data_IF_185473325567
#
_entry.id   IF_185473325567
#
_cell.length_a   1.000
_cell.length_b   1.000
_cell.length_c   1.000
_cell.angle_alpha   90.00
_cell.angle_beta   90.00
_cell.angle_gamma   90.00
#
_symmetry.space_group_name_H-M   'P 1'
#
loop_
_entity.id
_entity.type
_entity.pdbx_description
1 polymer ?
#
# COMPACT_ATOMS: atom_id res chain seq x y z
N UNK A 1 39.21 -28.52 -9.62
CA UNK A 1 38.05 -27.28 -9.62
C UNK A 1 37.74 -28.10 -8.42
N UNK A 2 37.62 -27.19 -7.04
CA UNK A 2 36.98 -27.62 -6.16
C UNK A 2 35.85 -26.69 -6.04
N UNK A 3 34.54 -27.29 -5.62
CA UNK A 3 33.28 -26.39 -6.11
C UNK A 3 33.27 -25.72 -4.41
N UNK A 4 33.04 -24.42 -4.51
CA UNK A 4 32.40 -23.55 -3.20
C UNK A 4 31.22 -23.97 -3.14
N UNK A 5 30.89 -24.78 -2.44
CA UNK A 5 29.57 -24.96 -1.92
C UNK A 5 29.46 -23.84 -1.10
N UNK A 6 29.54 -22.65 -0.76
CA UNK A 6 28.79 -21.93 -0.10
C UNK A 6 27.15 -21.67 0.48
N UNK A 7 27.17 -22.41 1.89
CA UNK A 7 26.53 -22.85 2.60
C UNK A 7 26.62 -21.57 3.67
N UNK A 8 25.63 -20.67 3.14
CA UNK A 8 26.01 -19.24 4.58
C UNK A 8 24.76 -19.60 5.22
N UNK A 9 25.14 -20.63 6.11
CA UNK A 9 24.85 -20.39 7.81
C UNK A 9 24.04 -18.98 7.81
N UNK A 10 23.11 -18.88 7.73
CA UNK A 10 22.31 -17.31 8.32
C UNK A 10 22.77 -18.12 9.97
N UNK A 11 23.12 -17.93 10.78
CA UNK A 11 23.21 -18.50 12.07
C UNK A 11 21.33 -18.33 12.67
N UNK A 12 21.31 -19.35 12.38
CA UNK A 12 19.77 -20.01 12.82
C UNK A 12 19.23 -19.66 13.96
N UNK A 13 18.43 -18.49 13.92
CA UNK A 13 18.16 -17.75 15.49
C UNK A 13 16.88 -19.05 15.96
N UNK A 14 16.91 -18.99 17.16
CA UNK A 14 15.71 -20.03 17.81
C UNK A 14 14.22 -20.26 17.23
N UNK A 15 14.61 -21.60 17.38
CA UNK A 15 13.06 -22.40 16.46
C UNK A 15 11.81 -21.97 17.47
N UNK A 16 10.81 -21.23 16.91
CA UNK A 16 9.81 -20.57 17.20
C UNK A 16 8.47 -21.69 17.54
N UNK A 17 8.52 -22.11 16.11
CA UNK A 17 7.54 -23.56 15.77
C UNK A 17 8.30 -23.95 14.56
N UNK A 18 7.45 -25.10 14.62
CA UNK A 18 7.51 -26.30 13.64
C UNK A 18 6.00 -26.87 13.10
N UNK A 19 5.61 -26.96 12.31
CA UNK A 19 4.29 -27.49 11.67
C UNK A 19 4.45 -28.87 10.44
N UNK A 20 4.14 -29.44 10.68
CA UNK A 20 3.88 -30.41 9.30
C UNK A 20 2.61 -30.66 8.50
N UNK A 21 2.54 -30.61 7.40
CA UNK A 21 1.68 -30.48 6.41
C UNK A 21 1.62 -31.42 5.20
N UNK A 22 0.32 -31.58 4.41
CA UNK A 22 0.04 -32.67 3.40
C UNK A 22 -0.06 -31.85 2.41
N UNK A 23 0.04 -32.04 1.32
CA UNK A 23 -0.08 -31.49 -0.23
C UNK A 23 -0.43 -33.07 -0.87
N UNK A 24 -1.98 -33.08 -1.35
CA UNK A 24 -2.14 -34.22 -1.94
C UNK A 24 -1.59 -34.69 -3.74
N UNK A 25 -1.38 -33.27 -4.00
CA UNK A 25 -1.38 -32.70 -5.62
C UNK A 25 -0.49 -31.70 -5.55
N UNK A 26 0.23 -31.46 -6.78
CA UNK A 26 1.18 -30.54 -6.90
C UNK A 26 0.29 -28.92 -6.90
N UNK A 27 0.62 -28.10 -5.89
CA UNK A 27 -0.52 -27.00 -5.34
C UNK A 27 0.67 -25.58 -5.09
N UNK A 28 0.12 -24.46 -5.39
CA UNK A 28 0.34 -23.42 -4.40
C UNK A 28 0.03 -23.02 -3.11
N UNK A 29 0.58 -23.16 -2.49
CA UNK A 29 0.41 -23.05 -1.04
C UNK A 29 0.64 -21.59 0.04
N UNK A 30 -0.36 -21.46 0.29
CA UNK A 30 -0.94 -20.08 1.21
C UNK A 30 -0.77 -20.81 2.50
N UNK A 31 -0.34 -19.77 3.57
CA UNK A 31 -0.08 -19.80 4.94
C UNK A 31 -0.77 -18.90 5.63
N UNK A 32 -1.65 -18.75 6.50
CA UNK A 32 -1.96 -17.92 7.25
C UNK A 32 -1.59 -18.06 8.73
N UNK A 33 -0.50 -16.76 9.37
CA UNK A 33 0.49 -17.31 10.92
C UNK A 33 -0.40 -16.16 11.29
N UNK A 34 -0.91 -16.66 12.29
CA UNK A 34 -1.54 -16.02 13.82
C UNK A 34 -0.31 -15.29 14.60
N UNK A 35 0.22 -14.32 14.77
CA UNK A 35 1.05 -14.44 15.27
C UNK A 35 1.04 -12.79 16.04
N UNK A 36 1.75 -12.63 17.25
CA UNK A 36 1.75 -11.63 18.20
C UNK A 36 2.60 -11.45 18.39
N UNK A 37 4.12 -9.97 18.89
CA UNK A 37 5.32 -9.68 19.41
C UNK A 37 4.94 -9.16 21.03
N UNK A 38 5.08 -10.12 22.33
CA UNK A 38 5.23 -8.80 23.63
C UNK A 38 5.94 -7.63 23.19
N UNK A 39 5.31 -6.86 23.81
CA UNK A 39 5.85 -5.38 23.98
C UNK A 39 6.23 -4.92 22.35
N UNK A 40 5.75 -5.44 20.97
CA UNK A 40 6.00 -4.87 20.13
C UNK A 40 4.94 -3.39 20.15
N UNK A 41 5.82 -2.73 19.35
CA UNK A 41 4.79 -1.01 18.59
C UNK A 41 5.66 -0.39 17.92
N UNK A 42 5.29 -0.71 16.59
CA UNK A 42 5.66 -0.20 15.77
C UNK A 42 5.96 0.92 15.83
N UNK A 43 5.12 1.83 16.34
CA UNK A 43 5.04 3.95 16.97
C UNK A 43 6.71 4.12 17.48
N UNK A 44 7.03 2.77 18.08
CA UNK A 44 8.57 3.14 19.66
C UNK A 44 9.28 2.55 18.87
N UNK A 45 10.64 3.23 18.51
CA UNK A 45 12.48 3.28 18.59
C UNK A 45 12.44 1.83 19.52
N UNK A 46 13.25 0.99 18.79
CA UNK A 46 14.24 -0.02 19.43
C UNK A 46 12.92 -1.12 19.55
N UNK A 47 11.16 -0.63 19.49
CA UNK A 47 10.40 -2.60 19.85
C UNK A 47 9.63 -2.30 18.56
N UNK A 48 10.12 -1.73 17.41
CA UNK A 48 9.11 -1.83 16.40
C UNK A 48 8.63 -3.21 15.77
N UNK A 49 8.92 -4.40 15.74
CA UNK A 49 8.60 -5.62 15.20
C UNK A 49 10.08 -6.72 16.02
N UNK A 50 9.37 -8.18 15.89
CA UNK A 50 9.93 -9.05 15.62
C UNK A 50 9.90 -9.62 14.15
N UNK A 51 11.37 -9.87 13.91
CA UNK A 51 11.43 -10.13 12.24
C UNK A 51 11.74 -11.60 11.90
N UNK A 52 11.05 -12.81 11.28
CA UNK A 52 11.19 -14.32 11.59
C UNK A 52 11.40 -14.43 9.72
N UNK A 53 12.13 -15.63 9.88
CA UNK A 53 12.48 -16.41 9.03
C UNK A 53 11.47 -17.81 8.84
N UNK A 54 10.80 -17.97 7.96
CA UNK A 54 10.26 -19.15 6.87
C UNK A 54 10.80 -19.91 6.30
N UNK A 55 10.95 -20.89 6.57
CA UNK A 55 11.65 -22.34 5.75
C UNK A 55 10.72 -23.58 5.40
N UNK A 56 10.28 -23.98 4.34
CA UNK A 56 9.93 -25.11 3.98
C UNK A 56 10.70 -25.89 3.49
N UNK A 57 10.57 -27.30 3.87
CA UNK A 57 11.65 -28.58 3.67
C UNK A 57 12.94 -28.27 4.04
N UNK A 58 13.33 -27.07 5.00
CA UNK A 58 14.96 -26.88 5.03
C UNK A 58 15.49 -26.20 4.23
N UNK A 59 14.46 -25.61 3.32
CA UNK A 59 15.27 -24.08 2.33
C UNK A 59 14.42 -23.33 2.85
N UNK A 60 14.97 -21.89 2.99
CA UNK A 60 14.68 -20.79 2.72
C UNK A 60 13.48 -20.22 2.27
N UNK A 61 12.32 -19.48 2.37
CA UNK A 61 11.78 -19.37 2.03
C UNK A 61 11.26 -17.80 1.84
N UNK A 62 10.96 -17.30 2.88
CA UNK A 62 11.06 -15.29 3.04
C UNK A 62 11.81 -14.91 4.31
N UNK A 63 11.36 -13.91 4.58
CA UNK A 63 11.15 -13.19 6.15
C UNK A 63 9.87 -12.45 6.25
N UNK A 64 9.30 -12.58 7.30
CA UNK A 64 7.76 -12.19 8.06
C UNK A 64 8.33 -10.84 9.02
N UNK A 65 8.03 -9.76 8.79
CA UNK A 65 8.08 -8.91 10.00
C UNK A 65 6.98 -8.52 10.75
N UNK A 66 6.74 -8.93 12.32
CA UNK A 66 5.49 -8.48 12.98
C UNK A 66 5.26 -7.08 13.01
N UNK A 67 4.89 -6.23 12.28
CA UNK A 67 4.03 -4.79 11.97
C UNK A 67 3.18 -4.44 13.01
N UNK A 68 2.47 -5.41 13.64
CA UNK A 68 0.84 -5.04 14.04
C UNK A 68 0.99 -5.18 15.56
N UNK A 69 2.43 -5.25 16.27
CA UNK A 69 2.29 -5.41 17.58
C UNK A 69 1.95 -6.41 18.82
N UNK A 70 1.75 -6.29 19.66
CA UNK A 70 1.61 -7.29 20.50
C UNK A 70 0.31 -7.83 20.57
N UNK A 71 -0.44 -7.29 19.94
CA UNK A 71 -1.98 -8.85 19.99
C UNK A 71 -1.50 -9.24 18.92
N UNK A 72 -2.23 -10.57 18.88
CA UNK A 72 -1.76 -11.29 17.91
C UNK A 72 -2.85 -11.22 16.44
N UNK A 73 -2.34 -11.32 15.32
CA UNK A 73 -2.97 -10.56 13.89
C UNK A 73 -2.33 -11.37 12.85
N UNK A 74 -3.31 -12.05 12.23
CA UNK A 74 -3.39 -12.88 10.88
C UNK A 74 -2.24 -12.02 10.13
N UNK A 75 -0.85 -12.96 9.47
CA UNK A 75 -0.27 -12.67 8.71
C UNK A 75 -0.29 -13.86 7.35
N UNK A 76 -0.64 -13.32 6.02
CA UNK A 76 -0.88 -14.30 5.26
C UNK A 76 0.23 -14.31 4.06
N UNK A 77 0.96 -15.11 3.38
CA UNK A 77 2.04 -15.43 2.93
C UNK A 77 2.05 -16.40 2.07
N UNK A 78 2.48 -16.09 0.74
CA UNK A 78 2.74 -17.65 -0.54
C UNK A 78 4.01 -18.41 0.12
N UNK A 79 4.10 -19.45 0.07
CA UNK A 79 4.87 -20.39 0.21
C UNK A 79 5.45 -20.84 -1.02
N UNK A 80 4.73 -20.49 -2.05
CA UNK A 80 4.90 -21.28 -3.34
C UNK A 80 4.51 -22.74 -4.02
N UNK A 81 4.91 -22.94 -5.05
CA UNK A 81 4.20 -24.47 -5.53
C UNK A 81 5.13 -25.48 -4.66
N UNK A 82 4.47 -26.23 -4.11
CA UNK A 82 4.91 -27.49 -3.32
C UNK A 82 4.73 -28.99 -4.11
N UNK A 83 5.16 -29.65 -4.15
CA UNK A 83 4.56 -30.91 -4.67
C UNK A 83 3.36 -32.19 -4.12
N UNK A 84 3.04 -33.16 -4.43
CA UNK A 84 2.33 -33.74 -3.35
C UNK A 84 3.70 -34.51 -2.62
N UNK A 85 3.46 -34.50 -1.37
CA UNK A 85 3.94 -34.94 -0.28
C UNK A 85 3.45 -34.25 1.31
N UNK A 86 4.43 -35.31 1.82
CA UNK A 86 4.67 -34.65 3.64
C UNK A 86 5.65 -33.39 3.17
N UNK A 87 5.29 -31.96 4.00
CA UNK A 87 5.79 -30.59 4.16
C UNK A 87 6.15 -30.23 5.92
N UNK A 88 7.47 -29.46 5.82
CA UNK A 88 7.94 -29.20 6.73
C UNK A 88 8.02 -27.52 6.82
N UNK A 89 7.00 -26.69 7.54
CA UNK A 89 6.77 -25.32 8.35
C UNK A 89 7.74 -24.96 9.07
N UNK A 90 9.18 -24.63 9.02
CA UNK A 90 9.79 -24.04 10.26
C UNK A 90 9.86 -22.42 10.23
N UNK A 91 9.71 -22.11 11.76
CA UNK A 91 9.14 -20.31 11.59
C UNK A 91 10.43 -20.32 12.66
N UNK A 92 11.13 -19.26 12.34
CA UNK A 92 12.71 -19.26 13.38
C UNK A 92 12.68 -17.53 13.46
N UNK A 93 13.01 -17.51 14.39
CA UNK A 93 12.74 -15.90 14.62
C UNK A 93 14.67 -15.52 14.73
N UNK A 94 14.51 -14.35 13.28
CA UNK A 94 15.61 -13.71 12.98
C UNK A 94 15.91 -12.17 14.33
N UNK A 95 17.15 -12.22 15.23
CA UNK A 95 17.42 -11.63 15.93
C UNK A 95 17.62 -10.27 14.90
N UNK A 96 18.38 -10.37 13.70
CA UNK A 96 18.97 -9.49 12.89
C UNK A 96 17.78 -8.66 12.36
N UNK A 97 17.25 -9.19 11.97
CA UNK A 97 16.18 -8.36 11.23
C UNK A 97 14.56 -8.15 12.64
N UNK A 98 15.09 -8.32 13.63
CA UNK A 98 14.05 -7.95 14.81
C UNK A 98 14.73 -6.84 15.60
N UNK A 99 13.47 -5.72 16.44
CA UNK A 99 14.06 -4.72 17.15
C UNK A 99 14.80 -5.10 18.19
N UNK A 100 15.44 -4.16 18.92
CA UNK A 100 16.65 -4.59 20.05
C UNK A 100 15.66 -5.12 21.75
N UNK A 101 14.65 -3.86 21.69
CA UNK A 101 13.43 -4.29 22.79
C UNK A 101 12.35 -5.34 22.17
N UNK A 102 12.23 -5.86 21.19
CA UNK A 102 11.55 -6.62 20.82
C UNK A 102 11.06 -8.18 22.22
N UNK A 103 9.74 -8.41 22.29
CA UNK A 103 9.36 -9.43 23.02
C UNK A 103 9.59 -11.16 23.04
N UNK A 104 8.92 -11.61 23.47
CA UNK A 104 8.73 -12.84 23.09
C UNK A 104 7.38 -12.66 21.58
N UNK A 105 7.67 -13.94 20.88
CA UNK A 105 6.66 -14.18 19.78
C UNK A 105 5.95 -15.14 20.17
N UNK A 106 4.65 -14.78 20.05
CA UNK A 106 3.70 -16.04 20.18
C UNK A 106 3.99 -16.69 19.07
N UNK A 107 3.07 -17.57 18.36
CA UNK A 107 2.88 -18.09 17.14
C UNK A 107 1.60 -19.24 17.20
N UNK A 108 0.22 -18.95 16.87
CA UNK A 108 -0.65 -20.24 17.07
C UNK A 108 -0.25 -21.45 16.08
N UNK A 109 -1.00 -21.98 16.18
CA UNK A 109 -1.26 -23.18 14.66
C UNK A 109 -1.62 -22.30 13.38
N UNK A 110 -0.55 -22.76 11.87
CA UNK A 110 -0.45 -22.28 11.33
C UNK A 110 -1.91 -22.79 10.31
N UNK A 111 -2.81 -22.27 9.45
CA UNK A 111 -4.26 -22.25 8.48
C UNK A 111 -3.68 -22.32 7.05
N UNK A 112 -3.87 -23.41 6.48
CA UNK A 112 -3.25 -23.17 5.12
C UNK A 112 -4.04 -23.66 4.01
N UNK A 113 -3.66 -23.14 3.34
CA UNK A 113 -4.99 -22.83 1.72
C UNK A 113 -4.10 -23.66 0.54
N UNK A 114 -4.59 -24.42 -0.08
CA UNK A 114 -3.52 -25.67 -0.73
C UNK A 114 -4.40 -25.63 -2.29
N UNK A 115 -3.97 -25.00 -3.31
CA UNK A 115 -4.43 -24.29 -4.69
C UNK A 115 -3.92 -25.60 -5.67
N UNK A 116 -4.80 -26.21 -6.32
CA UNK A 116 -4.04 -26.89 -7.07
C UNK A 116 -4.18 -26.05 -8.67
N UNK A 117 -3.27 -27.16 -9.46
CA UNK A 117 -3.30 -26.30 -10.53
C UNK A 117 -4.78 -26.40 -11.55
N UNK A 118 -5.88 -27.34 -10.76
CA UNK A 118 -7.20 -26.69 -11.76
C UNK A 118 -7.98 -25.73 -10.94
N UNK A 119 -7.28 -25.30 -10.01
CA UNK A 119 -8.31 -24.39 -9.29
C UNK A 119 -8.41 -22.77 -10.17
N UNK A 120 -9.42 -22.17 -10.10
CA UNK A 120 -9.44 -20.92 -10.67
C UNK A 120 -8.54 -19.39 -10.40
N UNK A 121 -8.44 -19.97 -8.85
CA UNK A 121 -7.21 -18.79 -8.46
C UNK A 121 -5.52 -19.37 -8.51
N UNK A 122 -5.60 -20.51 -9.44
CA UNK A 122 -4.16 -20.76 -8.94
C UNK A 122 -3.15 -19.97 -9.77
N UNK A 123 -3.65 -19.65 -11.13
CA UNK A 123 -2.65 -18.34 -11.79
C UNK A 123 -2.63 -17.29 -11.00
N UNK A 124 -3.32 -16.64 -10.71
CA UNK A 124 -3.21 -15.69 -9.41
C UNK A 124 -2.18 -15.57 -8.49
N UNK A 125 -2.11 -16.75 -7.85
CA UNK A 125 -0.98 -17.12 -7.06
C UNK A 125 0.39 -17.24 -7.63
N UNK A 126 0.37 -18.70 -8.56
CA UNK A 126 1.76 -19.03 -9.37
C UNK A 126 2.53 -17.54 -10.21
N UNK A 127 1.71 -16.74 -10.94
CA UNK A 127 2.26 -16.04 -10.93
C UNK A 127 3.07 -14.32 -10.02
N UNK A 128 2.27 -14.40 -8.84
CA UNK A 128 2.94 -13.58 -7.78
C UNK A 128 4.04 -13.63 -7.93
N UNK A 129 4.34 -11.61 -7.65
CA UNK A 129 6.33 -11.75 -7.44
C UNK A 129 6.39 -11.99 -6.37
N UNK A 130 7.27 -12.52 -5.83
CA UNK A 130 8.45 -12.30 -5.25
C UNK A 130 9.54 -11.58 -4.83
N UNK A 131 9.03 -10.36 -3.73
CA UNK A 131 9.75 -8.81 -3.93
C UNK A 131 11.14 -9.30 -2.85
N UNK A 132 12.07 -9.53 -3.31
CA UNK A 132 13.45 -8.71 -2.65
C UNK A 132 13.22 -7.46 -2.12
N UNK A 133 13.68 -7.38 -0.65
CA UNK A 133 13.41 -6.44 0.01
C UNK A 133 15.00 -4.95 -0.66
N UNK A 134 14.71 -3.61 -0.13
CA UNK A 134 15.76 -2.88 -0.92
C UNK A 134 16.61 -2.89 0.34
N UNK A 135 17.94 -2.47 0.49
CA UNK A 135 18.94 -3.31 1.97
C UNK A 135 18.32 -1.61 2.95
N UNK A 136 18.80 -2.48 3.83
CA UNK A 136 18.42 -1.19 4.77
C UNK A 136 17.21 -0.42 5.55
N UNK A 137 16.23 -1.13 4.51
CA UNK A 137 14.47 -1.72 5.01
C UNK A 137 14.20 -2.40 6.23
N UNK A 138 14.65 -3.91 6.31
CA UNK A 138 14.31 -4.43 6.99
C UNK A 138 14.60 -3.98 8.90
N UNK A 139 15.72 -3.83 8.75
CA UNK A 139 16.56 -3.09 9.86
C UNK A 139 16.11 -1.73 10.40
N UNK A 140 15.67 -1.05 9.78
CA UNK A 140 15.17 0.29 9.97
C UNK A 140 13.59 0.08 10.20
N UNK A 141 12.56 -0.68 9.41
CA UNK A 141 11.24 -0.89 9.67
C UNK A 141 11.10 -0.16 8.87
N UNK A 142 11.10 0.17 7.95
CA UNK A 142 10.61 1.16 6.68
C UNK A 142 10.20 -0.08 5.88
N UNK A 143 9.53 1.10 4.63
CA UNK A 143 9.32 0.21 3.76
C UNK A 143 8.96 -1.44 3.84
N UNK A 144 8.23 -1.89 4.37
CA UNK A 144 7.32 -3.37 4.59
C UNK A 144 6.40 -3.14 3.32
N UNK A 145 6.35 -4.33 3.05
CA UNK A 145 5.46 -4.58 1.81
C UNK A 145 4.48 -5.16 2.63
N UNK A 146 3.10 -4.80 2.73
CA UNK A 146 1.96 -4.65 3.28
C UNK A 146 1.15 -6.01 2.99
N UNK A 147 0.80 -5.38 2.04
CA UNK A 147 -0.16 -5.95 0.95
C UNK A 147 -0.22 -6.40 -0.31
N UNK A 148 0.11 -7.48 -0.71
CA UNK A 148 -0.57 -7.62 -1.98
C UNK A 148 -1.35 -7.62 -2.84
N UNK A 149 -2.50 -7.25 -4.11
CA UNK A 149 -3.51 -7.50 -4.66
C UNK A 149 -3.19 -7.88 -6.37
N UNK A 150 -4.35 -8.78 -6.91
CA UNK A 150 -4.10 -8.56 -7.98
C UNK A 150 -5.96 -8.68 -8.51
N UNK A 151 -5.41 -7.71 -9.55
CA UNK A 151 -6.74 -7.11 -10.77
C UNK A 151 -6.84 -8.55 -11.77
N UNK A 152 -7.75 -8.81 -12.20
CA UNK A 152 -8.03 -9.87 -13.58
C UNK A 152 -9.10 -9.18 -14.53
N UNK A 153 -7.98 -9.01 -15.16
CA UNK A 153 -8.57 -7.87 -16.73
C UNK A 153 -8.68 -9.16 -18.11
N UNK A 154 -9.82 -9.24 -18.51
CA UNK A 154 -10.40 -9.96 -19.78
C UNK A 154 -9.68 -8.81 -21.03
N UNK A 155 -8.92 -9.93 -21.59
CA UNK A 155 -8.10 -8.78 -22.79
C UNK A 155 -8.30 -9.82 -24.68
N UNK A 156 -8.36 -9.05 -25.52
CA UNK A 156 -8.36 -9.98 -26.18
C UNK A 156 -7.42 -11.37 -26.49
N UNK A 157 -8.27 -12.78 -26.21
CA UNK A 157 -7.19 -13.69 -26.50
C UNK A 157 -6.94 -13.99 -25.28
N UNK A 158 -7.52 -13.23 -24.18
CA UNK A 158 -6.42 -14.14 -22.77
C UNK A 158 -7.12 -13.59 -21.73
N UNK A 159 -6.21 -13.39 -21.08
CA UNK A 159 -6.50 -12.60 -19.37
C UNK A 159 -4.93 -11.71 -18.97
N UNK A 160 -5.09 -10.55 -18.36
CA UNK A 160 -4.03 -9.98 -17.56
C UNK A 160 -4.47 -10.19 -16.40
N UNK A 161 -3.24 -10.64 -15.62
CA UNK A 161 -3.30 -10.32 -14.43
C UNK A 161 -2.33 -9.39 -13.50
N UNK A 162 -2.42 -8.43 -12.88
CA UNK A 162 -1.77 -7.22 -12.58
C UNK A 162 -1.69 -7.13 -10.91
N UNK A 163 -0.49 -7.21 -10.69
CA UNK A 163 -0.34 -7.10 -9.25
C UNK A 163 0.03 -5.45 -8.79
N UNK A 164 0.20 -5.44 -7.79
CA UNK A 164 0.10 -4.75 -7.32
C UNK A 164 0.52 -4.41 -5.70
N UNK A 165 1.25 -3.48 -4.96
CA UNK A 165 1.76 -3.70 -3.50
C UNK A 165 1.56 -2.56 -2.80
N UNK A 166 0.87 -2.57 -1.22
CA UNK A 166 1.48 -1.60 -0.68
C UNK A 166 2.31 -1.28 0.43
N UNK A 167 3.02 -0.75 0.57
CA UNK A 167 4.46 -0.22 0.99
C UNK A 167 3.94 0.37 2.27
N UNK A 168 4.65 0.18 3.46
CA UNK A 168 4.10 0.78 4.81
C UNK A 168 4.54 2.33 4.75
N UNK A 169 4.91 2.67 4.13
CA UNK A 169 5.80 4.51 3.46
C UNK A 169 6.11 4.55 2.25
N UNK A 170 6.98 5.59 1.87
CA UNK A 170 7.34 6.44 0.92
C UNK A 170 8.92 6.56 1.42
N UNK A 171 10.15 5.78 1.71
CA UNK A 171 11.56 6.45 1.96
C UNK A 171 11.73 7.34 1.51
N UNK A 172 11.68 8.24 0.05
CA UNK A 172 11.91 9.29 -0.31
C UNK A 172 11.25 9.04 -2.02
N UNK A 173 11.48 10.87 -2.63
CA UNK A 173 10.87 10.51 -4.03
C UNK A 173 9.79 12.00 -3.67
N UNK A 174 8.81 11.19 -2.91
CA UNK A 174 7.62 12.71 -2.51
C UNK A 174 7.65 12.94 -1.08
N UNK A 175 7.41 13.97 -0.78
CA UNK A 175 7.40 14.80 0.45
C UNK A 175 6.21 13.97 1.19
N UNK A 176 6.05 13.66 2.41
CA UNK A 176 4.91 13.08 2.82
C UNK A 176 3.76 14.09 3.05
N UNK A 177 4.11 15.31 2.82
CA UNK A 177 2.93 16.30 2.49
C UNK A 177 2.47 16.20 1.51
N UNK A 178 3.10 16.39 0.58
CA UNK A 178 2.43 16.36 -0.90
C UNK A 178 1.98 14.80 -0.81
N UNK A 179 2.26 13.83 -0.39
CA UNK A 179 2.16 12.56 -0.35
C UNK A 179 -0.07 12.57 0.93
N UNK A 180 0.19 13.07 1.50
CA UNK A 180 -1.34 13.35 1.75
C UNK A 180 -2.24 14.43 1.05
N UNK A 181 -1.65 15.16 0.49
CA UNK A 181 -2.80 16.25 -0.18
C UNK A 181 -3.19 15.69 -1.66
N UNK A 182 -2.08 15.01 -2.14
CA UNK A 182 -2.24 14.04 -3.66
C UNK A 182 -2.79 12.74 -3.87
N UNK A 183 -2.34 11.71 -2.56
CA UNK A 183 -3.25 10.66 -2.27
C UNK A 183 -3.27 10.13 -0.91
N UNK A 184 -3.73 11.08 -0.06
CA UNK A 184 -4.64 10.87 0.85
C UNK A 184 -3.92 9.97 2.07
N UNK A 185 -2.54 9.55 1.75
CA UNK A 185 -2.02 8.28 2.61
C UNK A 185 -0.73 8.79 2.59
N UNK A 186 0.10 8.27 3.44
CA UNK A 186 2.01 7.87 3.63
C UNK A 186 2.54 6.73 2.98
N UNK A 187 1.19 5.91 2.75
CA UNK A 187 1.73 4.53 2.34
C UNK A 187 2.63 4.91 0.63
N UNK A 188 3.31 3.70 0.00
CA UNK A 188 3.29 3.97 -1.34
C UNK A 188 2.50 2.89 -2.02
N UNK A 189 1.67 2.87 -2.85
CA UNK A 189 0.97 1.90 -3.58
C UNK A 189 1.68 1.96 -4.74
N UNK A 190 2.35 0.75 -5.39
CA UNK A 190 2.92 0.57 -6.45
C UNK A 190 2.20 -0.48 -7.23
N UNK A 191 1.75 -0.52 -8.70
CA UNK A 191 2.03 -1.75 -9.45
C UNK A 191 3.42 -2.46 -9.80
N UNK A 192 3.38 -3.31 -9.37
CA UNK A 192 5.09 -3.80 -9.47
C UNK A 192 5.15 -4.76 -10.89
N UNK A 193 4.02 -5.52 -11.12
CA UNK A 193 4.18 -6.69 -11.84
C UNK A 193 3.14 -7.19 -12.72
N UNK A 194 2.82 -7.69 -13.85
CA UNK A 194 1.66 -8.13 -14.65
C UNK A 194 2.32 -9.31 -16.05
N UNK A 195 1.00 -9.93 -15.63
CA UNK A 195 0.99 -11.29 -16.72
C UNK A 195 -0.05 -10.99 -17.87
N UNK A 196 0.31 -11.97 -19.37
CA UNK A 196 -0.79 -12.13 -19.76
C UNK A 196 -0.70 -13.28 -20.27
N UNK A 197 -2.16 -13.67 -19.89
CA UNK A 197 -2.33 -15.34 -20.36
C UNK A 197 -2.80 -16.17 -21.79
N UNK A 198 -3.10 -16.38 -22.61
CA UNK A 198 -3.64 -16.74 -23.33
C UNK A 198 -5.09 -17.50 -23.27
N UNK A 199 -6.20 -17.79 -24.01
CA UNK A 199 -6.97 -18.76 -24.36
C UNK A 199 -6.78 -19.80 -23.71
N UNK A 200 -5.65 -20.53 -23.47
CA UNK A 200 -5.13 -21.72 -23.26
C UNK A 200 -4.60 -21.87 -21.68
N UNK A 201 -4.37 -20.25 -21.25
CA UNK A 201 -3.36 -20.31 -19.97
C UNK A 201 -2.08 -20.08 -20.15
N UNK A 202 -1.62 -20.09 -21.20
CA UNK A 202 -0.50 -19.91 -21.46
C UNK A 202 0.42 -18.41 -21.50
N UNK A 203 1.36 -18.63 -20.97
CA UNK A 203 1.89 -16.93 -20.35
C UNK A 203 1.93 -16.59 -21.95
N UNK A 204 2.35 -15.27 -22.09
CA UNK A 204 2.45 -14.64 -23.66
C UNK A 204 3.18 -13.44 -23.44
N UNK A 205 3.07 -12.71 -22.14
CA UNK A 205 3.82 -11.86 -22.56
C UNK A 205 3.61 -11.17 -20.54
N UNK A 206 4.63 -10.57 -20.31
CA UNK A 206 5.30 -10.37 -18.38
C UNK A 206 5.80 -8.60 -18.62
N UNK A 207 5.62 -8.21 -17.87
CA UNK A 207 5.92 -6.89 -17.29
C UNK A 207 5.94 -5.55 -16.17
N UNK A 208 6.64 -5.15 -16.09
CA UNK A 208 7.30 -4.64 -14.81
C UNK A 208 7.08 -2.99 -14.85
N UNK A 209 6.52 -2.37 -13.38
CA UNK A 209 7.13 -0.96 -13.31
C UNK A 209 8.46 -0.83 -12.94
N UNK A 210 9.18 -0.10 -13.33
CA UNK A 210 10.84 0.39 -13.73
C UNK A 210 10.49 1.45 -13.06
N UNK A 211 12.20 1.60 -12.24
CA UNK A 211 12.47 3.49 -11.86
C UNK A 211 11.72 3.97 -13.29
N UNK A 212 11.46 5.58 -12.58
CA UNK A 212 10.90 7.20 -13.53
C UNK A 212 9.41 6.22 -13.40
N UNK A 213 8.75 5.10 -12.99
CA UNK A 213 7.15 4.20 -13.52
C UNK A 213 7.39 4.18 -14.56
N UNK A 214 8.12 3.62 -15.60
CA UNK A 214 8.18 3.09 -16.96
C UNK A 214 8.01 1.29 -16.75
N UNK A 215 6.57 1.09 -17.87
CA UNK A 215 6.63 0.25 -17.67
C UNK A 215 7.77 -0.78 -19.07
N UNK A 216 8.28 -2.19 -18.20
CA UNK A 216 9.09 -2.54 -19.07
C UNK A 216 8.60 -4.21 -19.31
N UNK A 217 9.47 -4.21 -20.24
CA UNK A 217 9.50 -5.79 -20.63
C UNK A 217 9.90 -6.75 -19.24
N UNK A 218 9.75 -7.93 -18.61
CA UNK A 218 9.55 -8.72 -17.78
C UNK A 218 11.48 -9.38 -18.43
N UNK A 219 12.22 -9.38 -18.06
CA UNK A 219 13.67 -10.51 -18.33
C UNK A 219 14.69 -11.13 -16.90
N UNK A 220 13.90 -11.04 -15.86
CA UNK A 220 14.14 -11.38 -14.70
C UNK A 220 14.28 -12.89 -14.26
N UNK A 221 15.20 -13.60 -13.39
CA UNK A 221 14.31 -14.76 -13.39
C UNK A 221 13.06 -15.24 -12.49
N UNK A 222 12.76 -16.76 -12.60
CA UNK A 222 11.64 -16.91 -11.48
C UNK A 222 11.62 -17.86 -10.35
N UNK A 223 11.57 -18.02 -9.91
CA UNK A 223 11.55 -19.41 -8.86
C UNK A 223 10.18 -20.41 -9.37
N UNK A 224 10.21 -21.24 -9.81
CA UNK A 224 8.84 -21.79 -10.42
C UNK A 224 8.12 -20.16 -11.61
N UNK A 225 6.98 -20.13 -11.65
CA UNK A 225 6.54 -19.54 -12.05
C UNK A 225 6.26 -18.27 -11.63
N UNK A 226 6.70 -17.67 -10.35
CA UNK A 226 6.55 -16.53 -9.67
C UNK A 226 8.30 -15.49 -9.84
N UNK A 227 7.88 -14.67 -10.73
CA UNK A 227 8.81 -13.63 -11.04
C UNK A 227 9.80 -13.04 -9.99
N UNK A 228 11.42 -13.16 -9.84
CA UNK A 228 12.31 -12.00 -8.86
C UNK A 228 11.89 -10.88 -9.04
N UNK A 229 11.68 -10.07 -8.40
CA UNK A 229 11.49 -8.86 -8.51
C UNK A 229 12.55 -7.97 -6.81
N UNK A 230 13.46 -6.67 -7.63
CA UNK A 230 14.26 -6.60 -6.18
C UNK A 230 13.48 -5.30 -6.20
N UNK A 231 13.39 -4.30 -4.93
CA UNK A 231 13.25 -3.03 -4.90
C UNK A 231 14.31 -2.27 -4.86
N UNK A 232 14.47 -1.63 -5.81
CA UNK A 232 15.32 -0.77 -6.26
C UNK A 232 15.46 1.33 -5.95
N UNK A 233 14.59 1.34 -5.66
CA UNK A 233 14.60 2.99 -5.13
C UNK A 233 13.71 3.84 -3.84
N UNK A 234 13.54 4.00 -3.59
CA UNK A 234 13.39 4.98 -2.48
C UNK A 234 11.67 4.83 -1.94
N UNK A 235 10.78 5.06 -3.74
CA UNK A 235 9.64 5.30 -4.17
C UNK A 235 9.73 3.81 -4.50
N UNK A 236 9.85 2.41 -3.78
CA UNK A 236 9.53 1.37 -4.41
C UNK A 236 9.17 0.78 -5.40
N UNK A 237 9.85 1.56 -6.60
CA UNK A 237 10.06 0.88 -8.01
C UNK A 237 11.06 -0.38 -8.10
N UNK A 238 10.28 -1.40 -8.80
CA UNK A 238 10.82 -2.58 -8.86
C UNK A 238 12.53 -2.98 -10.05
N UNK A 239 13.02 -3.45 -9.89
CA UNK A 239 13.92 -4.00 -10.90
C UNK A 239 13.56 -5.54 -11.01
N UNK A 240 14.18 -6.24 -12.11
CA UNK A 240 14.08 -7.40 -12.95
C UNK A 240 15.48 -7.88 -12.42
N UNK A 241 16.32 -7.59 -11.70
CA UNK A 241 17.66 -8.36 -11.23
C UNK A 241 18.10 -7.55 -9.83
N UNK A 242 18.91 -7.86 -9.22
CA UNK A 242 19.31 -7.71 -8.10
C UNK A 242 20.34 -8.77 -7.15
N UNK A 243 20.64 -8.28 -6.35
CA UNK A 243 21.72 -9.25 -5.25
C UNK A 243 21.07 -9.62 -3.77
N UNK A 244 20.19 -8.43 -3.27
CA UNK A 244 19.50 -8.63 -2.09
C UNK A 244 19.22 -10.21 -1.84
N UNK A 245 19.04 -11.35 -0.77
CA UNK A 245 18.30 -12.34 -0.85
C UNK A 245 17.38 -12.18 0.64
N UNK A 246 17.21 -11.36 0.65
CA UNK A 246 16.19 -11.18 1.89
C UNK A 246 15.06 -10.96 1.09
N UNK A 247 13.99 -11.34 0.94
CA UNK A 247 12.51 -11.41 0.54
C UNK A 247 11.28 -11.65 1.07
N UNK A 248 10.21 -11.23 0.45
CA UNK A 248 8.77 -11.40 1.28
C UNK A 248 7.92 -11.76 -0.41
N UNK A 249 7.26 -12.69 0.08
CA UNK A 249 6.93 -13.67 -0.71
C UNK A 249 4.68 -13.49 0.01
N UNK A 250 4.06 -12.16 -0.57
CA UNK A 250 3.00 -12.33 0.13
C UNK A 250 1.84 -12.62 -1.04
N UNK A 251 0.92 -13.41 -0.39
CA UNK A 251 -0.15 -13.89 -1.27
C UNK A 251 -1.14 -13.26 -1.25
N UNK A 252 -1.12 -12.81 -2.95
CA UNK A 252 -2.41 -12.06 -3.29
C UNK A 252 -3.70 -11.90 -2.97
N UNK A 253 -4.94 -11.08 -3.05
CA UNK A 253 -5.65 -11.22 -2.82
C UNK A 253 -6.86 -10.96 -4.22
N UNK A 254 -7.28 -11.39 -4.29
CA UNK A 254 -8.39 -10.58 -5.57
C UNK A 254 -8.86 -9.48 -5.71
N UNK A 255 -8.61 -8.48 -6.02
CA UNK A 255 -9.28 -7.18 -5.45
C UNK A 255 -10.12 -6.28 -6.69
N UNK A 256 -11.77 -6.46 -6.98
CA UNK A 256 -11.86 -5.31 -7.85
C UNK A 256 -11.79 -3.78 -7.70
N UNK A 257 -11.38 -2.98 -8.22
CA UNK A 257 -11.07 -1.79 -8.44
C UNK A 257 -11.82 -1.10 -9.48
N UNK A 258 -13.25 -1.26 -10.00
CA UNK A 258 -14.28 -0.72 -10.54
C UNK A 258 -14.79 0.42 -9.29
N UNK A 259 -15.07 1.15 -9.82
CA UNK A 259 -15.78 2.77 -9.32
C UNK A 259 -14.96 2.93 -8.24
N UNK A 260 -13.75 2.52 -7.33
CA UNK A 260 -13.28 2.95 -6.11
C UNK A 260 -12.05 3.00 -6.55
N UNK A 261 -11.06 3.79 -6.01
CA UNK A 261 -9.65 3.90 -5.57
C UNK A 261 -8.60 3.12 -5.37
N UNK A 262 -7.31 2.50 -5.59
CA UNK A 262 -7.06 1.64 -5.00
C UNK A 262 -6.89 1.60 -3.80
N UNK A 263 -6.86 2.70 -2.64
CA UNK A 263 -6.68 2.23 -1.61
C UNK A 263 -8.22 1.78 -0.35
N UNK A 264 -8.93 1.56 -1.62
CA UNK A 264 -9.73 1.04 -0.97
C UNK A 264 -9.59 -0.93 -0.72
N UNK A 265 -8.48 -1.19 -0.97
CA UNK A 265 -6.89 -2.10 -0.46
C UNK A 265 -7.40 -1.92 1.01
N UNK A 266 -7.11 -0.71 1.64
CA UNK A 266 -6.45 0.47 2.65
C UNK A 266 -7.94 0.04 3.31
N UNK A 267 -8.56 0.28 3.03
CA UNK A 267 -10.14 0.60 3.53
C UNK A 267 -10.72 -1.26 4.08
N UNK A 268 -10.26 -2.12 3.60
CA UNK A 268 -10.65 -3.45 3.34
C UNK A 268 -9.77 -4.11 4.69
N UNK A 269 -8.49 -3.49 4.82
CA UNK A 269 -7.56 -3.79 5.45
C UNK A 269 -7.16 -2.49 6.38
N UNK A 270 -7.93 -2.11 7.55
CA UNK A 270 -7.53 -0.87 8.26
C UNK A 270 -6.51 -0.72 9.08
N UNK A 271 -5.99 -1.56 9.45
CA UNK A 271 -4.33 -1.66 10.06
C UNK A 271 -3.54 -1.29 9.23
N UNK A 272 -3.80 -1.12 8.10
CA UNK A 272 -2.44 -0.83 7.30
C UNK A 272 -2.29 1.16 7.26
N UNK A 273 -3.43 1.53 7.75
CA UNK A 273 -3.49 2.83 8.35
C UNK A 273 -2.83 3.17 9.33
N UNK A 274 -3.19 2.40 10.37
CA UNK A 274 -2.36 2.28 11.26
C UNK A 274 -1.15 2.10 11.49
N UNK A 275 -0.16 1.09 10.63
CA UNK A 275 1.04 0.97 10.44
C UNK A 275 1.61 2.20 10.27
N UNK A 276 1.12 2.64 8.74
CA UNK A 276 2.04 3.90 8.53
C UNK A 276 1.73 5.21 8.59
N UNK A 277 0.28 5.37 9.77
CA UNK A 277 0.69 6.68 10.98
C UNK A 277 1.28 6.51 12.05
N UNK A 278 1.67 5.16 12.41
CA UNK A 278 2.93 4.81 13.64
C UNK A 278 4.20 4.86 12.93
N UNK A 279 4.27 4.42 11.78
CA UNK A 279 5.67 4.68 11.06
C UNK A 279 6.28 6.31 10.84
N UNK A 280 4.97 7.03 10.28
CA UNK A 280 5.54 8.63 9.69
C UNK A 280 5.87 9.25 11.64
N UNK A 281 5.08 8.91 12.60
CA UNK A 281 5.00 9.10 13.43
C UNK A 281 6.88 9.12 14.45
N UNK A 282 7.20 7.81 14.06
CA UNK A 282 8.45 6.97 15.07
C UNK A 282 9.61 7.70 13.85
N UNK A 283 9.75 7.88 12.28
CA UNK A 283 10.59 8.30 11.73
C UNK A 283 10.76 9.99 11.76
N UNK A 284 10.02 10.70 12.36
CA UNK A 284 9.54 12.08 12.84
C UNK A 284 9.35 12.90 11.63
N UNK A 285 8.66 12.06 11.13
CA UNK A 285 7.86 12.81 9.80
C UNK A 285 6.40 13.83 10.44
N UNK A 286 6.10 13.81 11.81
CA UNK A 286 4.68 14.74 12.23
C UNK A 286 5.55 15.42 13.00
N UNK A 287 4.91 16.88 12.91
CA UNK A 287 5.02 18.34 13.34
C UNK A 287 3.70 18.81 13.92
N UNK A 288 3.92 19.27 15.03
CA UNK A 288 2.36 20.18 15.47
C UNK A 288 2.16 21.34 14.72
N UNK A 289 2.79 21.82 14.59
CA UNK A 289 2.90 23.24 13.53
C UNK A 289 3.02 22.92 11.97
N UNK A 290 3.42 21.66 11.29
CA UNK A 290 4.04 21.33 9.75
C UNK A 290 2.69 22.60 8.98
N UNK A 291 3.75 23.10 8.03
CA UNK A 291 3.47 23.94 7.38
C UNK A 291 3.50 22.94 6.17
N UNK A 292 2.52 23.55 5.15
CA UNK A 292 2.41 22.69 3.63
C UNK A 292 3.67 23.52 2.71
N UNK A 293 4.61 21.93 2.23
CA UNK A 293 5.57 21.97 1.83
C UNK A 293 7.21 21.69 2.63
N UNK A 294 6.85 21.74 3.90
CA UNK A 294 7.82 21.62 5.20
C UNK A 294 8.05 20.17 4.93
N UNK A 295 8.08 18.83 4.12
CA UNK A 295 8.33 17.88 4.01
C UNK A 295 7.56 17.02 5.54
N UNK A 296 6.66 18.05 5.87
CA UNK A 296 6.20 17.49 7.81
C UNK A 296 5.00 17.59 7.46
N UNK A 297 4.04 16.56 8.30
CA UNK A 297 2.75 16.48 8.36
C UNK A 297 2.06 16.57 9.65
N UNK A 298 1.23 17.06 9.79
CA UNK A 298 0.43 17.04 11.77
C UNK A 298 0.22 15.77 11.52
N UNK A 299 -0.23 15.50 13.06
CA UNK A 299 -0.74 14.06 13.37
C UNK A 299 -1.71 13.57 12.09
N UNK A 300 -1.04 12.24 12.12
CA UNK A 300 -2.29 11.59 10.49
C UNK A 300 -3.98 11.74 11.06
N UNK A 301 -3.85 11.94 12.41
CA UNK A 301 -5.83 11.82 12.62
C UNK A 301 -6.06 13.11 12.60
N UNK A 302 -5.22 14.34 12.07
CA UNK A 302 -5.90 15.57 11.79
C UNK A 302 -5.99 15.69 10.93
N UNK A 303 -6.04 14.41 9.79
CA UNK A 303 -6.56 14.61 8.16
C UNK A 303 -7.89 14.39 8.21
N UNK A 304 -8.67 15.03 7.16
CA UNK A 304 -9.41 14.32 6.58
C UNK A 304 -9.62 13.94 5.18
N UNK A 305 -9.44 12.46 5.18
CA UNK A 305 -9.17 11.17 3.88
C UNK A 305 -10.37 11.69 2.86
N UNK A 306 -10.10 11.80 1.93
CA UNK A 306 -12.00 11.71 0.80
C UNK A 306 -11.39 10.99 -0.08
N UNK A 307 -12.56 9.90 -1.03
CA UNK A 307 -12.49 9.27 -2.46
C UNK A 307 -13.50 10.09 -2.85
N UNK A 308 -13.29 10.44 -4.27
CA UNK A 308 -13.30 11.35 -5.26
C UNK A 308 -13.41 10.60 -6.41
N UNK A 309 -14.62 10.46 -7.41
CA UNK A 309 -14.62 9.91 -8.72
C UNK A 309 -14.92 10.95 -9.87
N UNK A 310 -13.93 10.76 -10.88
CA UNK A 310 -14.61 12.06 -11.88
C UNK A 310 -13.49 11.66 -13.31
N UNK A 311 -13.52 12.63 -14.09
CA UNK A 311 -12.57 12.92 -15.56
C UNK A 311 -12.15 14.04 -15.43
N UNK A 312 -10.67 14.40 -15.70
CA UNK A 312 -10.20 15.55 -15.90
C UNK A 312 -9.49 15.49 -16.55
N UNK A 313 -9.69 16.79 -16.98
CA UNK A 313 -9.03 16.94 -18.54
C UNK A 313 -8.24 18.05 -18.47
N UNK A 314 -6.44 18.27 -18.60
CA UNK A 314 -5.69 19.52 -18.21
C UNK A 314 -6.53 20.34 -16.94
N UNK A 315 -6.90 19.73 -15.92
CA UNK A 315 -7.06 20.52 -15.12
C UNK A 315 -6.52 19.21 -13.43
N UNK A 316 -6.56 20.58 -12.41
CA UNK A 316 -5.87 19.45 -11.62
C UNK A 316 -6.95 20.19 -9.89
N UNK A 317 -7.59 19.45 -9.00
CA UNK A 317 -8.11 19.48 -8.20
C UNK A 317 -7.97 19.99 -6.97
N UNK A 318 -8.13 20.42 -6.29
CA UNK A 318 -7.90 21.24 -4.71
C UNK A 318 -9.32 21.07 -4.12
N UNK A 319 -9.12 20.24 -3.06
CA UNK A 319 -10.36 19.41 -2.04
C UNK A 319 -9.86 20.28 -0.95
N UNK A 320 -11.19 21.07 -0.27
CA UNK A 320 -11.05 21.74 1.12
C UNK A 320 -12.45 21.41 1.94
N UNK A 321 -12.26 21.68 3.02
CA UNK A 321 -13.08 21.35 3.58
C UNK A 321 -13.29 22.60 5.24
N UNK A 322 -14.91 22.71 5.15
CA UNK A 322 -15.77 23.75 5.76
C UNK A 322 -15.50 23.77 7.15
N UNK A 323 -15.37 24.80 8.14
CA UNK A 323 -15.50 24.69 9.58
C UNK A 323 -16.06 25.91 9.69
N UNK A 324 -16.96 25.33 10.81
CA UNK A 324 -18.33 26.32 11.14
C UNK A 324 -17.53 27.06 11.90
N UNK A 325 -17.50 28.80 11.82
CA UNK A 325 -16.49 29.63 12.17
C UNK A 325 -17.54 30.67 13.49
N UNK A 326 -17.13 31.89 14.00
CA UNK A 326 -17.63 32.97 14.95
C UNK A 326 -18.51 33.71 13.44
N UNK A 327 -19.98 34.16 13.74
CA UNK A 327 -20.62 34.79 13.50
C UNK A 327 -21.80 34.08 11.77
N UNK A 328 -21.00 32.93 12.00
CA UNK A 328 -21.97 32.01 10.81
C UNK A 328 -21.04 32.18 9.49
N UNK A 329 -19.83 32.20 9.74
CA UNK A 329 -18.90 32.34 8.94
C UNK A 329 -18.17 30.71 8.16
N UNK A 330 -17.88 30.60 7.51
CA UNK A 330 -17.39 29.31 7.11
C UNK A 330 -16.01 29.46 7.13
N UNK A 331 -14.70 28.90 8.21
CA UNK A 331 -13.58 28.67 7.66
C UNK A 331 -13.13 27.07 6.56
N UNK A 332 -11.99 27.63 5.88
CA UNK A 332 -11.83 26.99 4.40
C UNK A 332 -10.28 26.35 5.55
N UNK A 333 -10.24 25.04 4.64
CA UNK A 333 -8.92 24.33 4.46
C UNK A 333 -8.54 23.61 3.27
N UNK A 334 -7.60 24.06 2.63
CA UNK A 334 -7.38 23.28 1.30
C UNK A 334 -6.18 22.34 1.59
N UNK A 335 -6.64 21.03 0.38
CA UNK A 335 -5.70 20.00 0.39
C UNK A 335 -4.35 20.36 0.06
N UNK A 336 -4.03 21.24 -0.88
CA UNK A 336 -2.65 22.13 -2.02
C UNK A 336 -2.09 22.93 -1.03
N UNK A 337 -2.93 23.66 0.28
CA UNK A 337 -1.66 24.29 1.10
C UNK A 337 -1.49 25.82 1.04
N UNK A 338 -1.95 26.00 -1.01
CA UNK A 338 -1.54 26.70 -1.72
C UNK A 338 -0.39 26.33 -2.98
N UNK A 339 -0.45 25.26 -2.87
CA UNK A 339 1.01 24.40 -3.63
C UNK A 339 0.16 23.63 -5.07
N UNK A 340 0.56 24.11 -6.29
CA UNK A 340 0.01 23.82 -7.20
C UNK A 340 0.67 22.03 -7.83
N UNK A 341 1.45 21.75 -7.12
CA UNK A 341 2.26 20.71 -7.22
C UNK A 341 1.28 19.80 -6.28
N UNK A 342 0.47 20.25 -5.74
CA UNK A 342 -0.16 19.13 -4.33
C UNK A 342 -1.12 18.99 -5.13
N UNK A 343 -2.01 19.22 -5.96
CA UNK A 343 -3.03 19.04 -6.83
C UNK A 343 -2.91 17.94 -7.55
N UNK A 344 -4.62 17.21 -7.46
CA UNK A 344 -4.99 16.33 -8.01
C UNK A 344 -5.42 16.14 -9.48
N UNK A 345 -4.63 15.82 -9.97
CA UNK A 345 -4.49 15.65 -11.77
C UNK A 345 -4.58 14.44 -12.45
N UNK A 346 -5.83 13.62 -11.81
CA UNK A 346 -5.79 12.20 -12.53
C UNK A 346 -7.45 12.12 -12.14
N UNK A 347 -7.74 11.93 -13.31
CA UNK A 347 -9.35 10.63 -13.93
C UNK A 347 -9.65 9.27 -13.01
N UNK A 348 -10.87 9.10 -12.80
CA UNK A 348 -10.62 7.79 -12.11
C UNK A 348 -11.43 7.68 -10.83
N UNK A 349 -11.36 7.11 -9.63
CA UNK A 349 -11.32 7.64 -8.23
C UNK A 349 -9.99 7.29 -7.73
N UNK A 350 -10.04 8.84 -7.04
CA UNK A 350 -8.86 8.69 -6.45
C UNK A 350 -9.09 9.90 -5.17
N UNK A 351 -7.91 8.94 -4.15
CA UNK A 351 -8.04 10.38 -3.00
C UNK A 351 -7.10 11.42 -3.04
N UNK A 352 -7.33 12.05 -1.97
CA UNK A 352 -6.87 13.38 -0.96
C UNK A 352 -6.92 13.39 0.12
N UNK A 353 -6.09 14.43 1.20
CA UNK A 353 -6.72 14.82 2.45
C UNK A 353 -6.39 15.79 2.36
N UNK A 354 -7.51 16.55 3.55
CA UNK A 354 -6.80 17.67 3.95
C UNK A 354 -6.36 17.55 5.58
N UNK A 355 -5.38 18.38 5.93
CA UNK A 355 -5.41 18.45 7.45
C UNK A 355 -5.71 19.46 7.64
N UNK A 356 -6.37 19.50 9.09
CA UNK A 356 -6.62 20.25 10.08
C UNK A 356 -6.38 20.77 11.26
N UNK A 357 -6.70 22.33 11.85
CA UNK A 357 -6.59 22.85 13.33
C UNK A 357 -6.66 21.70 14.26
N UNK A 358 -6.29 21.86 15.46
CA UNK A 358 -6.89 21.00 16.44
C UNK A 358 -8.27 21.77 16.70
N UNK A 359 -9.05 20.66 17.01
CA UNK A 359 -10.50 20.83 17.43
C UNK A 359 -11.12 21.63 15.86
N UNK A 360 -10.84 21.64 14.63
CA UNK A 360 -12.38 21.94 13.64
C UNK A 360 -12.53 21.08 13.48
N UNK A 361 -12.14 19.29 13.65
CA UNK A 361 -12.81 18.24 12.68
C UNK A 361 -14.56 18.14 13.35
N UNK A 362 -14.68 18.72 14.56
CA UNK A 362 -16.27 18.78 15.01
C UNK A 362 -17.40 19.87 14.63
N UNK A 363 -16.55 20.56 13.98
CA UNK A 363 -17.48 21.53 13.41
C UNK A 363 -17.52 22.02 12.27
N UNK A 364 -17.02 20.46 10.97
CA UNK A 364 -17.28 20.68 10.04
C UNK A 364 -18.74 20.36 9.41
N UNK A 365 -18.95 21.68 8.45
CA UNK A 365 -20.12 21.91 8.21
C UNK A 365 -20.36 21.97 6.36
N UNK A 366 -19.17 21.69 5.62
CA UNK A 366 -19.40 21.96 4.05
C UNK A 366 -18.04 21.39 3.68
N UNK A 367 -17.85 20.80 2.33
CA UNK A 367 -16.81 20.46 1.72
C UNK A 367 -16.98 21.54 0.30
N UNK A 368 -15.80 21.68 -0.34
CA UNK A 368 -15.31 22.62 -1.69
C UNK A 368 -14.73 21.94 -2.53
N UNK A 369 -14.70 21.93 -3.80
CA UNK A 369 -13.63 21.04 -5.09
C UNK A 369 -13.72 22.45 -5.94
N UNK A 370 -12.37 22.81 -5.80
CA UNK A 370 -12.06 23.33 -7.03
C UNK A 370 -11.01 22.82 -8.11
N UNK A 371 -11.05 23.47 -9.22
CA UNK A 371 -10.44 23.27 -10.31
C UNK A 371 -9.30 24.44 -11.08
N UNK A 372 -8.13 23.62 -10.90
CA UNK A 372 -7.26 24.67 -11.63
C UNK A 372 -6.16 23.85 -13.02
N UNK A 373 -6.48 25.20 -13.68
CA UNK A 373 -5.49 24.49 -14.74
C UNK A 373 -4.06 23.84 -13.99
N UNK A 374 -3.89 22.74 -14.33
CA UNK A 374 -3.19 21.83 -14.35
C UNK A 374 -1.88 22.34 -15.38
N UNK A 375 -0.49 22.03 -13.67
CA UNK A 375 1.19 22.34 -14.41
C UNK A 375 1.21 21.61 -15.45
N UNK A 376 2.02 22.28 -16.59
CA UNK A 376 2.89 21.26 -17.80
C UNK A 376 3.90 20.24 -17.73
N UNK A 377 3.46 19.44 -18.55
CA UNK A 377 4.71 18.33 -18.16
C UNK A 377 6.08 18.88 -18.91
N UNK A 378 6.67 18.00 -18.42
CA UNK A 378 8.24 17.93 -19.51
C UNK A 378 7.63 17.66 -20.37
N UNK A 379 8.68 19.05 -21.28
CA UNK A 379 8.45 19.23 -22.63
C UNK A 379 7.44 19.99 -23.37
N UNK A 380 5.96 19.89 -22.41
CA UNK A 380 4.59 20.87 -22.71
C UNK A 380 4.83 22.33 -22.63
N UNK A 381 4.19 22.81 -23.90
CA UNK A 381 3.58 24.43 -23.49
C UNK A 381 3.26 24.85 -22.27
N UNK A 382 3.07 25.62 -21.24
CA UNK A 382 2.00 26.42 -20.07
C UNK A 382 0.61 25.86 -21.30
N UNK A 383 -0.51 25.83 -20.24
CA UNK A 383 -1.98 25.65 -20.55
C UNK A 383 -2.23 27.12 -20.34
N UNK A 384 -2.92 27.69 -21.49
CA UNK A 384 -3.70 29.07 -20.76
C UNK A 384 -4.76 28.61 -19.37
N UNK A 385 -4.48 29.38 -18.56
CA UNK A 385 -5.39 29.49 -17.54
C UNK A 385 -6.82 29.57 -17.98
N UNK A 386 -7.69 28.63 -17.09
CA UNK A 386 -9.38 28.39 -17.25
C UNK A 386 -9.41 27.48 -18.55
N UNK A 387 -8.06 26.64 -18.71
CA UNK A 387 -9.10 26.15 -20.19
C UNK A 387 -9.37 24.30 -19.77
N UNK A 388 -8.26 24.30 -18.57
CA UNK A 388 -8.52 22.85 -17.49
C UNK A 388 -10.26 22.44 -17.65
N UNK A 389 -10.96 21.09 -17.65
CA UNK A 389 -11.87 20.64 -17.25
C UNK A 389 -12.18 19.84 -16.30
N UNK A 390 -12.84 19.27 -15.57
CA UNK A 390 -13.43 18.46 -14.71
C UNK A 390 -14.67 17.98 -14.52
N UNK A 391 -15.43 16.48 -13.94
CA UNK A 391 -16.42 16.28 -14.30
C UNK A 391 -16.26 15.36 -13.24
N UNK A 392 -17.17 15.81 -12.06
CA UNK A 392 -17.15 14.98 -10.26
C UNK A 392 -18.44 13.73 -10.73
N UNK A 393 -18.59 12.91 -10.37
CA UNK A 393 -19.52 12.09 -10.45
C UNK A 393 -20.01 11.50 -9.29
N UNK A 394 -18.86 11.30 -8.24
CA UNK A 394 -19.23 10.75 -6.95
C UNK A 394 -18.18 10.77 -5.94
N UNK A 395 -18.38 10.88 -4.45
CA UNK A 395 -17.63 11.19 -3.45
C UNK A 395 -18.71 10.01 -2.97
N UNK A 396 -16.63 9.03 -2.57
CA UNK A 396 -17.44 7.41 -2.46
C UNK A 396 -17.47 7.43 -0.57
N UNK A 397 -16.33 8.54 -0.01
CA UNK A 397 -16.21 8.28 1.13
C UNK A 397 -15.60 9.83 1.34
N UNK A 398 -15.24 10.13 2.74
CA UNK A 398 -14.49 11.49 3.86
C UNK A 398 -14.75 10.27 4.87
N UNK A 399 -13.28 10.81 5.30
CA UNK A 399 -13.20 10.07 7.04
C UNK A 399 -12.13 10.82 7.82
N UNK A 400 -12.17 10.37 8.43
CA UNK A 400 -10.60 10.56 9.55
C UNK A 400 -10.34 10.00 10.53
N UNK A 401 -8.76 8.95 10.81
CA UNK A 401 -8.36 8.10 11.47
C UNK A 401 -8.88 8.50 12.58
N UNK A 402 -9.09 6.94 13.65
CA UNK A 402 -9.83 7.04 14.85
C UNK A 402 -8.79 7.45 15.78
N UNK A 403 -9.00 7.35 17.12
CA UNK A 403 -7.53 6.83 18.02
C UNK A 403 -6.56 5.99 18.01
N UNK A 404 -6.99 4.85 17.28
CA UNK A 404 -6.31 3.33 16.72
C UNK A 404 -6.00 3.80 15.48
N UNK A 405 -5.79 4.84 14.82
CA UNK A 405 -4.90 5.15 13.50
C UNK A 405 -5.83 4.57 12.11
N UNK A 406 -6.64 4.03 12.29
CA UNK A 406 -7.75 3.29 11.55
C UNK A 406 -8.58 4.44 11.43
N UNK A 407 -9.23 4.15 9.73
CA UNK A 407 -10.94 5.09 9.60
C UNK A 407 -11.72 5.14 10.51
N UNK A 408 -12.32 5.94 11.04
CA UNK A 408 -13.57 6.02 11.27
C UNK A 408 -14.36 5.84 10.80
N UNK A 409 -15.86 6.05 11.12
CA UNK A 409 -17.03 5.87 10.27
C UNK A 409 -16.87 7.24 9.33
N UNK A 410 -17.92 7.06 7.67
CA UNK A 410 -17.46 7.42 7.05
C UNK A 410 -18.70 8.70 7.33
N UNK A 411 -18.15 9.90 7.23
CA UNK A 411 -18.55 10.69 7.05
C UNK A 411 -20.13 11.57 6.14
N UNK A 412 -19.69 11.20 5.21
CA UNK A 412 -19.83 11.69 3.59
C UNK A 412 -20.37 10.87 2.69
N UNK A 413 -21.36 11.27 2.14
CA UNK A 413 -20.94 10.25 0.31
C UNK A 413 -21.83 11.19 -0.68
N UNK A 414 -21.66 11.25 -1.74
CA UNK A 414 -22.17 11.89 -2.85
C UNK A 414 -22.20 11.36 -4.16
N UNK A 415 -23.41 11.48 -4.77
CA UNK A 415 -23.68 11.07 -6.81
C UNK A 415 -24.41 11.88 -7.07
N UNK A 416 -23.86 12.56 -8.10
CA UNK A 416 -23.92 13.60 -8.89
C UNK A 416 -23.12 13.62 -10.57
N UNK A 417 -23.48 14.63 -11.00
CA UNK A 417 -23.06 15.03 -12.06
C UNK A 417 -22.87 16.54 -11.95
N UNK A 418 -21.04 17.04 -11.57
CA UNK A 418 -20.77 18.47 -11.22
C UNK A 418 -19.61 18.74 -12.56
N UNK A 419 -20.04 19.88 -13.25
CA UNK A 419 -19.16 20.00 -14.27
C UNK A 419 -17.91 21.43 -13.20
N UNK A 420 -17.00 21.40 -13.24
CA UNK A 420 -15.52 22.50 -12.88
C UNK A 420 -15.26 22.77 -13.96
N UNK A 421 -15.06 23.79 -14.11
CA UNK A 421 -14.06 24.88 -14.81
C UNK A 421 -12.80 25.17 -14.28
N UNK A 422 -11.91 24.96 -14.79
CA UNK A 422 -10.36 25.61 -13.80
C UNK A 422 -10.54 26.91 -13.81
N UNK A 423 -9.94 27.39 -12.86
CA UNK A 423 -10.52 28.75 -12.35
C UNK A 423 -11.93 29.69 -12.31
N UNK A 424 -12.94 28.26 -12.44
CA UNK A 424 -14.08 28.91 -12.26
C UNK A 424 -14.46 29.00 -10.72
N UNK A 425 -15.82 28.73 -10.88
CA UNK A 425 -16.72 28.89 -9.15
C UNK A 425 -16.33 27.20 -8.87
N UNK A 426 -15.84 27.22 -7.44
CA UNK A 426 -16.23 25.52 -7.13
C UNK A 426 -17.56 24.98 -6.64
N UNK A 427 -17.51 23.80 -6.81
CA UNK A 427 -18.63 23.04 -6.48
C UNK A 427 -18.74 22.80 -4.90
N UNK A 428 -19.80 23.16 -3.64
CA UNK A 428 -19.76 23.03 -2.41
C UNK A 428 -21.25 21.98 -2.71
N UNK A 429 -20.71 21.38 -1.48
CA UNK A 429 -21.15 20.61 -0.69
C UNK A 429 -21.75 20.52 0.54
N UNK A 430 -22.73 20.23 1.17
CA UNK A 430 -23.21 20.85 2.73
C UNK A 430 -22.96 19.58 2.82
N UNK A 431 -22.31 19.29 4.05
CA UNK A 431 -21.83 18.57 5.13
C UNK A 431 -23.86 17.93 6.01
N UNK A 432 -24.06 16.91 6.04
CA UNK A 432 -25.37 17.16 6.65
C UNK A 432 -24.88 16.62 7.72
N UNK A 433 -25.49 17.65 9.12
CA UNK A 433 -24.27 17.48 10.53
C UNK A 433 -24.89 15.70 11.17
N UNK A 434 -23.77 15.50 11.56
CA UNK A 434 -23.51 14.34 12.58
C UNK A 434 -24.75 14.06 13.25
N UNK A 435 -25.56 13.07 13.12
CA UNK A 435 -26.79 13.04 14.03
C UNK A 435 -26.11 12.85 15.16
N UNK A 436 -26.37 13.69 16.13
CA UNK A 436 -25.64 13.75 17.97
C UNK A 436 -25.28 12.75 18.62
#
# INVERSE_FOLDING_TARGET
>A
MIAALGLALLAAGPLLREERFRVERPSEVVVTLTLGCERCDWAQPGREAAGLVLSVDGKYSQHLILCRGETPADYRVALGRLAAGPHRLQIRLDRGASAKHAGEVTVEPARYAIVPEDASDHAMLAFAPILHARPDTLERFSDLPLLMWCERETIPGGVRLRYSVIFSNEDGGTPIDRLMATWGRSTDIEYVYSVELDDAGKLVGEEFQGKDHKLLPFRGPHEGTHPLEWVVTDNNMVGDQGDTTRRYALAPEPFDLTDVSREAVMDAHPWTYRVSAQEARREGRVAEDARPGAGHIPDPRRFVSLEACGEVQDAALVFALGAAGPGGQTRWYESDGGRPEFRVARSGCFRSAVALPPGEADRLVALRLRAHTRLPREGEPPLPPGTGRARLTRINKLFLLGEDDEPAENLFGWAGKAALVAEGPPLELVLAGRPR
#
